data_IF_801404822785
#
_entry.id   IF_801404822785
#
_cell.length_a   1.000
_cell.length_b   1.000
_cell.length_c   1.000
_cell.angle_alpha   90.00
_cell.angle_beta   90.00
_cell.angle_gamma   90.00
#
_symmetry.space_group_name_H-M   'P 1'
#
loop_
_entity.id
_entity.type
_entity.pdbx_description
1 polymer ?
#
# COMPACT_ATOMS: atom_id res chain seq x y z
N UNK A 1 0.79 15.26 -2.73
CA UNK A 1 1.46 14.94 -1.58
C UNK A 1 2.22 13.36 -1.87
N UNK A 2 3.40 13.74 -1.44
CA UNK A 2 4.68 13.08 -1.48
C UNK A 2 4.78 11.88 0.22
N UNK A 3 4.79 11.24 -0.10
CA UNK A 3 4.92 9.85 0.79
C UNK A 3 6.73 9.29 0.82
N UNK A 4 7.69 9.55 1.99
CA UNK A 4 8.96 8.06 1.81
C UNK A 4 8.78 7.80 2.80
N UNK A 5 10.12 6.66 3.16
CA UNK A 5 10.47 6.79 3.84
C UNK A 5 12.40 5.98 3.37
N UNK A 6 13.17 5.82 4.02
CA UNK A 6 14.28 5.06 3.97
C UNK A 6 14.32 4.56 2.68
N UNK A 7 14.20 3.28 2.21
CA UNK A 7 14.43 2.94 1.16
C UNK A 7 13.18 2.74 -0.05
N UNK A 8 12.06 3.24 0.48
CA UNK A 8 11.27 3.75 -0.55
C UNK A 8 10.35 2.29 -0.65
N UNK A 9 10.23 0.86 0.00
CA UNK A 9 9.95 -0.12 -0.26
C UNK A 9 8.53 -0.26 1.21
N UNK A 10 9.03 -0.37 2.58
CA UNK A 10 7.68 -0.64 3.24
C UNK A 10 7.05 -0.07 3.86
N UNK A 11 7.38 1.02 4.69
CA UNK A 11 6.62 2.13 5.22
C UNK A 11 5.94 3.36 4.54
N UNK A 12 6.36 4.16 3.55
CA UNK A 12 5.80 4.91 2.64
C UNK A 12 5.08 4.49 1.61
N UNK A 13 5.36 3.02 1.38
CA UNK A 13 4.34 2.21 0.45
C UNK A 13 2.92 1.76 1.12
N UNK A 14 2.89 1.24 2.31
CA UNK A 14 2.19 0.86 3.03
C UNK A 14 0.90 2.03 3.25
N UNK A 15 1.92 3.21 3.67
CA UNK A 15 1.23 4.61 4.06
C UNK A 15 0.83 5.19 2.39
N UNK A 16 1.09 4.89 1.61
CA UNK A 16 0.11 5.63 0.71
C UNK A 16 -0.82 4.47 0.32
N UNK A 17 -0.94 3.21 0.39
CA UNK A 17 -1.97 2.20 0.28
C UNK A 17 -2.93 2.70 1.12
N UNK A 18 -2.50 3.11 2.78
CA UNK A 18 -3.48 3.54 3.55
C UNK A 18 -4.11 5.01 3.29
N UNK A 19 -3.24 5.82 2.62
CA UNK A 19 -3.88 7.09 2.31
C UNK A 19 -4.68 6.69 1.38
N UNK A 20 -4.66 5.88 -0.18
CA UNK A 20 -6.02 5.87 -0.66
C UNK A 20 -6.73 5.15 0.35
N UNK A 21 -6.98 4.12 0.91
CA UNK A 21 -7.84 3.79 1.37
C UNK A 21 -8.67 4.26 2.23
N UNK A 22 -8.09 5.38 2.73
CA UNK A 22 -8.37 6.66 3.43
C UNK A 22 -9.53 7.74 2.57
N UNK A 23 -8.53 8.12 1.16
CA UNK A 23 -9.41 8.76 0.59
C UNK A 23 -10.41 8.97 -0.39
N UNK A 24 -10.56 7.64 -0.40
CA UNK A 24 -11.49 6.47 -1.84
C UNK A 24 -12.04 5.27 -0.63
N UNK A 25 -13.32 6.13 0.10
CA UNK A 25 -13.90 4.83 1.17
C UNK A 25 -14.63 3.89 0.37
N UNK A 26 -15.32 4.12 -0.67
CA UNK A 26 -15.88 3.50 -1.60
C UNK A 26 -14.95 2.13 -2.57
N UNK A 27 -13.86 2.86 -2.56
CA UNK A 27 -12.77 1.80 -3.75
C UNK A 27 -12.80 0.26 -3.16
N UNK A 28 -11.98 -0.48 -3.91
CA UNK A 28 -11.63 -2.05 -3.52
C UNK A 28 -10.25 -1.85 -3.13
N UNK A 29 -10.28 -2.75 -2.11
CA UNK A 29 -8.65 -2.40 -1.64
C UNK A 29 -7.92 -3.20 -2.15
N UNK A 30 -8.51 -4.54 -3.17
CA UNK A 30 -7.59 -5.34 -3.83
C UNK A 30 -7.02 -4.38 -5.26
N UNK A 31 -8.44 -3.55 -5.59
CA UNK A 31 -7.85 -2.89 -7.05
C UNK A 31 -6.17 -1.57 -6.05
N UNK A 32 -6.94 -1.24 -5.34
CA UNK A 32 -5.24 -0.24 -5.14
C UNK A 32 -4.16 -0.50 -4.55
N UNK A 33 -4.09 -2.11 -4.34
CA UNK A 33 -3.26 -2.94 -3.88
C UNK A 33 -2.34 -3.55 -4.99
N UNK A 34 -3.09 -3.13 -5.96
CA UNK A 34 -2.44 -4.09 -7.40
C UNK A 34 -2.43 -3.11 -8.60
N UNK A 35 -2.81 -1.73 -8.05
CA UNK A 35 -2.08 -0.17 -8.11
C UNK A 35 -1.09 0.30 -7.87
N UNK A 36 -1.28 -0.38 -6.74
CA UNK A 36 0.17 -0.04 -5.64
C UNK A 36 1.42 -0.74 -6.61
N UNK A 37 1.40 -1.88 -6.59
CA UNK A 37 2.09 -3.12 -7.45
C UNK A 37 2.64 -2.92 -8.77
N UNK A 38 1.56 -2.55 -9.14
CA UNK A 38 1.82 -1.59 -10.72
C UNK A 38 2.94 -0.76 -10.96
N UNK A 39 2.36 0.19 -10.24
CA UNK A 39 3.28 1.57 -10.06
C UNK A 39 4.96 1.56 -9.64
N UNK A 40 4.93 0.00 -8.13
CA UNK A 40 6.16 0.22 -7.45
C UNK A 40 6.26 -1.22 -7.82
N UNK A 41 7.00 -2.04 -8.35
CA UNK A 41 7.43 -3.49 -8.62
C UNK A 41 8.11 -3.98 -6.98
N UNK A 42 9.00 -3.23 -6.48
CA UNK A 42 9.75 -3.61 -4.75
C UNK A 42 8.46 -3.37 -3.84
N UNK A 43 7.40 -2.89 -4.07
CA UNK A 43 7.07 -2.35 -3.21
C UNK A 43 6.60 -3.69 -1.95
N UNK A 44 6.56 -3.81 -0.69
CA UNK A 44 6.32 -4.86 -0.10
C UNK A 44 5.96 -3.96 1.52
N UNK A 45 4.09 -3.41 1.69
CA UNK A 45 4.01 -2.57 2.56
C UNK A 45 4.17 -3.46 3.49
N UNK A 46 4.62 -2.55 4.84
CA UNK A 46 4.52 -2.54 6.11
C UNK A 46 3.32 -3.48 6.71
N UNK A 47 3.03 -4.88 7.30
CA UNK A 47 2.03 -5.94 7.37
C UNK A 47 1.18 -5.47 8.61
N UNK A 48 2.25 -4.55 9.56
CA UNK A 48 1.70 -4.11 11.03
C UNK A 48 0.90 -2.74 10.99
N UNK A 49 1.62 -1.75 9.97
CA UNK A 49 1.16 -0.74 9.55
C UNK A 49 -0.36 -1.08 9.15
N UNK A 50 -0.23 -1.66 7.99
CA UNK A 50 -1.71 -2.27 7.71
C UNK A 50 -2.82 -2.66 8.05
N UNK A 51 -2.35 -3.51 9.44
CA UNK A 51 -3.06 -4.29 10.56
C UNK A 51 -3.85 -2.94 11.24
N UNK A 52 -3.09 -1.67 11.24
CA UNK A 52 -3.68 -0.56 12.41
C UNK A 52 -4.55 -0.03 11.41
N UNK A 53 -4.11 0.18 10.38
CA UNK A 53 -5.15 0.76 9.32
C UNK A 53 -6.50 0.71 8.71
N UNK A 54 -6.65 -0.99 8.67
CA UNK A 54 -7.54 -1.46 8.52
C UNK A 54 -8.57 -1.88 9.64
N UNK A 55 -7.64 -1.68 10.94
CA UNK A 55 -8.75 -1.64 12.07
C UNK A 55 -8.84 -0.19 12.07
N UNK A 56 -8.39 0.69 12.47
CA UNK A 56 -9.00 2.42 12.38
C UNK A 56 -9.87 2.67 11.35
N UNK A 57 -9.81 1.97 9.72
CA UNK A 57 -10.82 2.28 9.22
C UNK A 57 -12.32 1.58 8.98
N UNK A 58 -12.30 0.42 9.88
CA UNK A 58 -13.20 -0.43 10.16
C UNK A 58 -13.52 -1.17 8.85
N UNK A 59 -12.10 -1.95 7.70
CA UNK A 59 -12.26 -2.40 6.77
C UNK A 59 -12.32 -3.78 6.72
N UNK A 60 -12.56 -4.67 7.89
CA UNK A 60 -12.88 -5.96 8.85
C UNK A 60 -11.51 -6.50 7.65
N UNK A 61 -10.77 -6.87 8.02
CA UNK A 61 -9.49 -7.49 6.93
C UNK A 61 -9.18 -7.33 5.97
N UNK A 62 -10.03 -6.11 5.08
CA UNK A 62 -9.70 -6.29 3.13
C UNK A 62 -8.28 -5.71 2.94
N UNK A 63 -8.07 -4.81 3.89
CA UNK A 63 -7.02 -4.24 3.36
C UNK A 63 -5.51 -5.50 3.90
N UNK A 64 -5.75 -6.01 4.87
CA UNK A 64 -4.97 -7.55 4.94
C UNK A 64 -4.56 -7.56 3.88
N UNK A 65 -5.87 -8.16 3.57
CA UNK A 65 -5.98 -9.67 2.54
C UNK A 65 -5.68 -9.10 1.09
N UNK A 66 -5.95 -7.92 1.03
CA UNK A 66 -5.44 -7.07 -0.44
C UNK A 66 -3.73 -6.85 -0.19
N UNK A 67 -3.16 -6.59 0.52
CA UNK A 67 -1.88 -6.07 0.45
C UNK A 67 -1.19 -7.99 1.08
N UNK A 68 -1.57 -8.54 1.56
CA UNK A 68 -1.13 -10.40 1.22
C UNK A 68 -1.03 -10.71 0.14
N UNK A 69 -1.94 -10.29 -0.73
CA UNK A 69 -2.43 -11.25 -2.14
C UNK A 69 -1.27 -10.50 -2.63
N UNK A 70 -0.47 -9.17 -3.04
CA UNK A 70 0.28 -8.88 -4.09
C UNK A 70 1.09 -9.40 -3.29
N UNK A 71 1.46 -9.74 -2.35
CA UNK A 71 2.65 -10.73 -1.86
C UNK A 71 3.93 -9.77 -1.64
N UNK A 72 5.40 -10.50 -1.67
CA UNK A 72 6.81 -9.64 -1.05
C UNK A 72 7.17 -8.52 -3.02
N UNK A 73 7.45 -7.69 -2.63
CA UNK A 73 8.49 -7.15 -3.54
C UNK A 73 8.96 -7.90 -4.60
N UNK A 74 9.73 -6.99 -5.71
CA UNK A 74 10.88 -7.63 -6.18
C UNK A 74 12.05 -6.85 -5.33
N UNK A 75 13.12 -7.75 -5.71
CA UNK A 75 14.20 -7.14 -4.91
C UNK A 75 14.89 -6.05 -5.53
N UNK A 76 14.99 -4.92 -4.34
CA UNK A 76 15.81 -3.82 -4.90
C UNK A 76 16.59 -3.06 -3.21
N UNK A 77 17.25 -2.19 -3.73
CA UNK A 77 18.09 -1.59 -2.59
C UNK A 77 17.30 -0.68 -1.98
N UNK A 78 16.08 -0.30 -2.95
CA UNK A 78 15.80 1.16 -2.59
C UNK A 78 14.27 0.96 -3.70
N UNK A 79 13.44 2.02 -3.37
CA UNK A 79 11.87 1.85 -4.29
C UNK A 79 12.31 3.12 -5.48
N UNK A 80 11.94 2.92 -6.75
CA UNK A 80 11.60 4.32 -7.46
C UNK A 80 10.47 5.34 -7.45
N UNK A 81 10.47 6.34 -7.42
CA UNK A 81 9.56 7.12 -7.13
C UNK A 81 8.52 6.78 -7.57
N UNK A 82 7.45 6.76 -7.77
CA UNK A 82 6.32 6.71 -8.26
C UNK A 82 5.02 7.20 -7.89
N UNK A 83 3.67 7.28 -8.76
CA UNK A 83 2.27 8.14 -8.84
C UNK A 83 1.36 7.28 -8.49
N UNK A 84 0.36 7.41 -7.31
CA UNK A 84 -0.87 6.51 -7.56
C UNK A 84 -1.72 7.60 -7.91
N UNK A 85 -2.81 7.27 -8.63
CA UNK A 85 -3.98 7.61 -8.65
C UNK A 85 -5.20 7.66 -8.48
N UNK A 86 -5.46 6.63 -7.65
CA UNK A 86 -6.74 6.16 -6.87
C UNK A 86 -8.21 6.38 -7.61
N UNK A 87 -7.95 5.54 -8.74
CA UNK A 87 -9.02 5.27 -9.53
C UNK A 87 -9.48 3.84 -8.88
#
# INVERSE_FOLDING_TARGET
MVIHCWAGISRSTASAYMAQCLLHPHADEHALAGELRDASPSATPNALMIAYADQLLGRDGRMVKAIQSIGRGEDAYEGVPFVLQGR
#
